data_IF_124706299000
#
_entry.id   IF_124706299000
#
_cell.length_a   1.000
_cell.length_b   1.000
_cell.length_c   1.000
_cell.angle_alpha   90.00
_cell.angle_beta   90.00
_cell.angle_gamma   90.00
#
_symmetry.space_group_name_H-M   'P 1'
#
loop_
_entity.id
_entity.type
_entity.pdbx_description
1 polymer ?
#
# COMPACT_ATOMS: atom_id res chain seq x y z
N UNK A 1 -1.89 35.49 -11.43
CA UNK A 1 -1.22 34.00 -11.44
C UNK A 1 0.33 34.39 -10.98
N UNK A 2 0.81 33.12 -10.44
CA UNK A 2 2.23 33.58 -9.46
C UNK A 2 3.07 33.32 -10.57
N UNK A 3 4.31 34.15 -10.43
CA UNK A 3 4.91 34.73 -11.20
C UNK A 3 6.19 33.65 -10.67
N UNK A 4 7.04 32.70 -12.21
CA UNK A 4 8.35 31.67 -11.33
C UNK A 4 9.07 32.54 -10.51
N UNK A 5 9.53 31.46 -9.78
CA UNK A 5 10.05 32.29 -8.49
C UNK A 5 11.75 32.15 -8.91
N UNK A 6 12.21 31.74 -9.61
CA UNK A 6 13.38 31.72 -10.57
C UNK A 6 13.96 32.90 -11.36
N UNK A 7 14.92 33.69 -11.07
CA UNK A 7 15.43 34.33 -12.24
C UNK A 7 16.43 33.65 -13.20
N UNK A 8 16.76 33.99 -14.47
CA UNK A 8 17.57 33.15 -15.26
C UNK A 8 18.85 32.67 -14.79
N UNK A 9 18.94 33.85 -14.09
CA UNK A 9 21.11 33.55 -13.82
C UNK A 9 20.78 32.40 -12.79
N UNK A 10 19.83 32.22 -11.43
CA UNK A 10 19.25 31.60 -10.37
C UNK A 10 18.92 29.92 -10.98
N UNK A 11 18.58 30.39 -11.78
CA UNK A 11 17.77 28.90 -12.45
C UNK A 11 18.83 28.14 -13.25
N UNK A 12 19.67 28.52 -14.20
CA UNK A 12 20.70 27.97 -14.48
C UNK A 12 21.92 27.31 -13.54
N UNK A 13 21.95 28.24 -12.20
CA UNK A 13 23.15 27.67 -11.83
C UNK A 13 22.98 26.73 -11.06
N UNK A 14 21.20 25.74 -11.62
CA UNK A 14 21.35 24.73 -10.45
C UNK A 14 21.52 23.52 -11.52
N UNK A 15 21.99 21.95 -10.85
CA UNK A 15 21.70 21.13 -11.72
C UNK A 15 20.78 20.55 -12.18
N UNK A 16 20.70 20.06 -13.26
CA UNK A 16 19.64 19.72 -14.27
C UNK A 16 18.71 19.06 -13.43
N UNK A 17 18.60 18.23 -12.64
CA UNK A 17 17.66 17.61 -11.53
C UNK A 17 16.98 18.29 -10.95
N UNK A 18 17.47 19.54 -10.17
CA UNK A 18 17.05 20.58 -9.41
C UNK A 18 16.27 21.89 -10.27
N UNK A 19 16.70 21.95 -11.16
CA UNK A 19 15.96 22.69 -12.34
C UNK A 19 14.60 21.85 -12.31
N UNK A 20 14.61 20.83 -12.87
CA UNK A 20 13.47 20.38 -13.56
C UNK A 20 12.45 19.86 -12.31
N UNK A 21 12.83 19.80 -11.20
CA UNK A 21 12.12 19.77 -10.16
C UNK A 21 11.25 21.42 -9.75
N UNK A 22 11.93 22.21 -10.08
CA UNK A 22 11.45 23.89 -9.84
C UNK A 22 10.53 23.79 -10.83
N UNK A 23 10.70 23.37 -11.95
CA UNK A 23 9.75 23.49 -13.35
C UNK A 23 8.56 23.21 -13.19
N UNK A 24 8.67 21.42 -12.72
CA UNK A 24 7.49 20.52 -12.48
C UNK A 24 6.76 20.99 -11.11
N UNK A 25 7.18 21.85 -10.36
CA UNK A 25 6.68 22.10 -8.65
C UNK A 25 5.38 23.62 -9.47
N UNK A 26 6.41 24.75 -10.32
CA UNK A 26 5.40 25.38 -10.91
C UNK A 26 4.35 25.46 -12.12
N UNK A 27 4.62 24.19 -13.07
CA UNK A 27 3.73 23.40 -14.18
C UNK A 27 2.48 23.02 -12.87
N UNK A 28 2.75 22.21 -11.79
CA UNK A 28 1.87 21.42 -11.24
C UNK A 28 0.60 22.71 -10.33
N UNK A 29 1.26 23.75 -10.18
CA UNK A 29 0.24 24.18 -9.15
C UNK A 29 -0.20 25.52 -10.56
N UNK A 30 -0.26 25.60 -11.90
CA UNK A 30 -1.01 25.97 -12.34
C UNK A 30 -2.46 24.98 -12.98
N UNK A 31 -1.41 23.76 -13.45
CA UNK A 31 -2.33 22.63 -13.56
C UNK A 31 -4.04 22.33 -12.88
N UNK A 32 -3.16 22.52 -11.39
CA UNK A 32 -4.00 22.46 -10.59
C UNK A 32 -5.32 24.15 -10.43
N UNK A 33 -4.62 25.19 -10.49
CA UNK A 33 -5.89 26.07 -10.96
C UNK A 33 -6.89 25.89 -12.23
N UNK A 34 -6.25 25.16 -13.13
CA UNK A 34 -7.13 24.80 -14.57
C UNK A 34 -8.25 23.60 -13.44
N UNK A 35 -7.46 22.46 -13.04
CA UNK A 35 -8.66 21.70 -12.40
C UNK A 35 -9.76 22.10 -11.33
N UNK A 36 -9.35 23.72 -11.39
CA UNK A 36 -10.40 24.01 -9.98
C UNK A 36 -11.14 24.96 -10.60
N UNK A 37 -10.96 25.32 -12.04
CA UNK A 37 -11.58 25.98 -13.15
C UNK A 37 -11.58 27.73 -12.46
N UNK A 38 -9.87 28.04 -12.15
CA UNK A 38 -9.86 29.67 -11.52
C UNK A 38 -8.94 30.21 -12.79
N UNK A 39 -9.10 29.59 -13.91
CA UNK A 39 -8.40 30.41 -14.84
C UNK A 39 -9.17 31.30 -16.04
N UNK A 40 -8.78 32.62 -16.12
CA UNK A 40 -9.05 33.45 -17.39
C UNK A 40 -8.34 33.37 -18.26
N UNK A 41 -8.95 33.08 -19.71
CA UNK A 41 -7.93 33.21 -21.26
C UNK A 41 -6.50 34.26 -21.24
N UNK A 42 -6.82 34.95 -20.63
CA UNK A 42 -5.29 35.62 -20.20
C UNK A 42 -4.40 35.51 -19.93
N UNK A 43 -4.75 34.51 -18.51
CA UNK A 43 -3.94 33.76 -18.34
C UNK A 43 -3.14 33.03 -18.68
N UNK A 44 -4.07 32.16 -19.68
CA UNK A 44 -2.67 31.33 -20.58
C UNK A 44 -2.30 31.60 -21.67
N UNK A 45 -2.30 32.93 -22.02
CA UNK A 45 -1.17 33.77 -22.91
C UNK A 45 -0.18 33.88 -21.80
N UNK A 46 -0.44 34.61 -20.94
CA UNK A 46 0.67 34.72 -19.76
C UNK A 46 1.39 33.40 -19.37
N UNK A 47 1.06 32.29 -19.16
CA UNK A 47 1.24 31.36 -19.14
C UNK A 47 2.19 30.98 -19.90
N UNK A 48 1.86 30.76 -21.31
CA UNK A 48 2.40 30.10 -22.42
C UNK A 48 3.75 31.00 -22.52
N UNK A 49 3.79 32.79 -22.79
CA UNK A 49 5.04 33.71 -22.52
C UNK A 49 5.94 33.15 -21.80
N UNK A 50 5.48 32.87 -20.36
CA UNK A 50 6.70 32.67 -19.35
C UNK A 50 7.21 31.34 -19.21
N UNK A 51 6.49 30.19 -19.54
CA UNK A 51 6.77 29.29 -19.66
C UNK A 51 7.77 28.92 -20.89
N UNK A 52 7.57 29.33 -22.05
CA UNK A 52 8.25 29.73 -22.94
C UNK A 52 9.65 30.57 -22.61
N UNK A 53 9.83 31.17 -22.08
CA UNK A 53 10.65 31.72 -21.70
C UNK A 53 11.69 31.29 -20.39
N UNK A 54 10.73 30.30 -19.70
CA UNK A 54 12.12 29.52 -19.15
C UNK A 54 12.54 28.22 -19.69
N UNK A 55 11.75 27.64 -21.01
CA UNK A 55 12.76 27.12 -21.53
C UNK A 55 14.10 27.36 -22.58
N UNK A 56 13.77 28.65 -22.57
CA UNK A 56 14.58 29.33 -23.59
C UNK A 56 15.69 29.56 -22.48
N UNK A 57 15.66 30.02 -21.21
CA UNK A 57 16.54 30.08 -20.21
C UNK A 57 17.32 29.02 -20.25
N UNK A 58 17.01 27.23 -20.34
CA UNK A 58 17.38 26.17 -20.07
C UNK A 58 17.56 25.10 -21.58
N UNK A 59 17.67 26.15 -22.44
CA UNK A 59 17.98 25.66 -24.11
C UNK A 59 17.06 24.62 -24.45
N UNK A 60 15.52 24.04 -23.92
CA UNK A 60 14.99 23.35 -24.22
C UNK A 60 14.11 24.02 -25.37
N UNK A 61 13.33 23.00 -26.10
CA UNK A 61 12.30 23.16 -27.23
C UNK A 61 10.80 24.44 -26.97
N UNK A 62 10.76 25.22 -27.24
CA UNK A 62 9.74 25.59 -27.05
C UNK A 62 8.25 24.96 -26.72
N UNK A 63 7.22 25.52 -26.25
CA UNK A 63 5.99 24.76 -25.80
C UNK A 63 5.51 25.10 -26.75
N UNK A 64 4.61 24.60 -27.56
CA UNK A 64 3.37 25.13 -28.78
C UNK A 64 1.86 24.75 -28.09
N UNK A 65 1.43 26.29 -27.60
CA UNK A 65 0.21 26.25 -27.13
C UNK A 65 -1.02 25.67 -27.63
N UNK A 66 -1.69 25.24 -27.06
CA UNK A 66 -3.18 24.85 -27.70
C UNK A 66 -3.68 26.00 -28.40
N UNK A 67 -4.28 25.22 -29.66
CA UNK A 67 -5.29 26.27 -30.94
C UNK A 67 -6.87 26.35 -29.95
N UNK A 68 -7.15 25.68 -29.00
CA UNK A 68 -8.32 25.82 -28.58
C UNK A 68 -8.13 26.12 -27.19
N UNK A 69 -9.21 26.38 -26.54
CA UNK A 69 -9.70 27.81 -25.52
C UNK A 69 -9.69 26.70 -24.03
N UNK A 70 -10.33 25.50 -24.32
CA UNK A 70 -11.13 24.71 -23.34
C UNK A 70 -9.95 24.10 -22.23
N UNK A 71 -10.37 24.46 -21.28
CA UNK A 71 -9.63 23.65 -20.18
C UNK A 71 -9.04 22.28 -19.91
N UNK A 72 -9.93 21.94 -20.77
CA UNK A 72 -9.11 19.99 -21.02
C UNK A 72 -8.01 19.58 -21.52
N UNK A 73 -7.86 20.53 -22.94
CA UNK A 73 -6.46 20.44 -23.79
C UNK A 73 -5.78 21.06 -23.12
N UNK A 74 -6.24 22.59 -22.13
CA UNK A 74 -4.93 22.67 -21.67
C UNK A 74 -4.26 21.97 -20.62
N UNK A 75 -5.40 21.21 -19.57
CA UNK A 75 -5.00 20.10 -18.53
C UNK A 75 -3.95 19.18 -19.37
N UNK A 76 -4.42 18.56 -20.16
CA UNK A 76 -3.73 17.83 -21.34
C UNK A 76 -2.36 18.41 -21.60
N UNK A 77 -2.15 19.41 -22.22
CA UNK A 77 -1.20 20.13 -22.67
C UNK A 77 -0.02 20.22 -21.31
N UNK A 78 -0.42 20.90 -20.21
CA UNK A 78 0.34 21.03 -18.88
C UNK A 78 0.86 19.59 -18.54
N UNK A 79 0.12 18.45 -18.29
CA UNK A 79 0.45 16.81 -17.79
C UNK A 79 1.50 16.52 -18.78
N UNK A 80 1.40 17.02 -19.76
CA UNK A 80 2.52 16.16 -21.30
C UNK A 80 3.98 17.31 -21.06
N UNK A 81 3.94 18.53 -20.31
CA UNK A 81 4.95 19.34 -19.89
C UNK A 81 5.80 18.88 -18.50
N UNK A 82 4.74 18.52 -17.90
CA UNK A 82 5.01 18.10 -16.43
C UNK A 82 5.84 16.39 -16.13
N UNK A 83 5.11 15.75 -17.51
CA UNK A 83 5.40 14.68 -18.01
C UNK A 83 6.99 14.48 -18.96
N UNK A 84 7.64 15.18 -19.33
CA UNK A 84 8.67 16.14 -19.69
C UNK A 84 9.65 15.95 -19.39
N UNK A 85 9.36 17.28 -18.15
CA UNK A 85 10.40 17.60 -17.28
C UNK A 85 11.23 16.20 -16.64
N UNK A 86 9.85 15.61 -15.95
CA UNK A 86 9.92 14.66 -15.35
C UNK A 86 10.88 13.02 -16.04
N UNK A 87 10.83 13.03 -17.42
CA UNK A 87 11.60 11.94 -17.99
C UNK A 87 13.10 12.56 -18.22
N UNK A 88 13.20 13.72 -18.49
CA UNK A 88 14.46 14.34 -18.06
C UNK A 88 15.49 14.07 -16.86
N UNK A 89 14.62 13.78 -16.02
CA UNK A 89 15.32 12.98 -14.83
C UNK A 89 15.69 11.64 -14.64
N UNK A 90 14.82 11.28 -15.50
CA UNK A 90 15.22 9.56 -15.50
C UNK A 90 14.20 9.12 -14.47
N UNK A 91 12.75 9.85 -14.21
CA UNK A 91 11.69 9.29 -13.25
C UNK A 91 10.83 9.04 -14.07
N UNK A 92 10.39 7.03 -14.07
CA UNK A 92 9.16 6.62 -14.74
C UNK A 92 8.27 6.63 -13.94
N UNK A 93 6.88 6.87 -14.43
CA UNK A 93 5.99 7.70 -13.66
C UNK A 93 5.11 6.36 -12.70
N UNK A 94 4.28 6.84 -11.82
CA UNK A 94 3.39 6.69 -10.89
C UNK A 94 1.85 7.62 -10.69
N UNK A 95 0.81 6.98 -10.82
CA UNK A 95 -0.32 7.78 -10.56
C UNK A 95 -0.42 9.01 -9.39
N UNK A 96 0.37 8.68 -8.20
CA UNK A 96 0.41 9.92 -7.09
C UNK A 96 1.25 11.07 -7.29
N UNK A 97 2.22 10.60 -8.44
CA UNK A 97 2.83 12.15 -8.57
C UNK A 97 2.25 13.22 -9.40
N UNK A 98 0.96 12.77 -9.71
CA UNK A 98 0.04 14.10 -10.58
C UNK A 98 -1.14 14.96 -9.48
N UNK A 99 -1.16 14.36 -8.17
CA UNK A 99 -1.74 14.59 -7.11
C UNK A 99 -1.48 15.54 -6.12
N UNK A 100 -1.74 16.39 -5.88
CA UNK A 100 -0.88 17.11 -4.28
C UNK A 100 -1.63 16.53 -3.08
N UNK A 101 -2.69 15.85 -3.20
CA UNK A 101 -3.42 15.03 -2.15
C UNK A 101 -3.39 13.47 -1.74
N UNK A 102 -2.46 13.37 -1.66
CA UNK A 102 -1.78 11.86 -0.77
C UNK A 102 -2.64 11.99 0.45
N UNK A 103 -3.87 11.57 0.66
CA UNK A 103 -4.82 10.93 2.17
C UNK A 103 -3.59 10.17 2.86
N UNK A 104 -2.47 10.90 4.03
CA UNK A 104 -2.09 10.50 4.62
C UNK A 104 -2.41 10.01 6.03
N UNK A 105 -3.72 10.46 6.38
CA UNK A 105 -3.94 10.71 7.90
C UNK A 105 -4.03 9.56 8.15
N UNK A 106 -3.76 8.97 9.27
CA UNK A 106 -3.53 8.07 10.13
C UNK A 106 -4.64 8.30 10.96
N UNK A 107 -5.33 7.08 11.47
CA UNK A 107 -6.25 8.00 12.49
C UNK A 107 -6.06 7.98 13.71
N UNK A 108 -6.36 9.35 14.27
CA UNK A 108 -5.65 9.99 15.17
C UNK A 108 -6.16 10.24 16.41
N UNK A 109 -7.12 8.80 16.71
CA UNK A 109 -7.41 8.42 17.89
C UNK A 109 -6.50 7.86 18.68
N UNK A 110 -6.79 7.46 20.05
CA UNK A 110 -5.42 6.82 20.51
C UNK A 110 -5.77 5.65 20.37
N UNK A 111 -4.56 4.84 19.82
CA UNK A 111 -4.50 3.29 19.95
C UNK A 111 -5.10 2.47 20.91
N UNK A 112 -6.68 1.75 20.71
CA UNK A 112 -6.73 0.68 21.46
C UNK A 112 -6.59 -0.96 21.25
N UNK A 113 -5.11 -0.92 21.03
CA UNK A 113 -4.75 -2.07 20.17
C UNK A 113 -4.16 -2.81 21.54
N UNK A 114 -4.41 -4.48 21.50
CA UNK A 114 -5.00 -5.22 20.42
C UNK A 114 -5.99 -4.89 20.85
N UNK A 115 -7.29 -5.17 20.51
CA UNK A 115 -8.68 -5.16 20.17
C UNK A 115 -9.34 -6.63 20.34
N UNK A 116 -8.64 -7.70 19.90
CA UNK A 116 -8.84 -9.40 19.96
C UNK A 116 -7.37 -10.03 20.83
N UNK A 117 -8.10 -10.96 21.16
CA UNK A 117 -6.80 -11.52 21.79
C UNK A 117 -6.18 -13.26 20.80
N UNK A 118 -6.65 -12.23 19.27
CA UNK A 118 -6.55 -13.41 18.13
C UNK A 118 -5.01 -13.26 17.48
N UNK A 119 -4.12 -14.05 17.23
CA UNK A 119 -3.02 -14.05 16.90
C UNK A 119 -2.92 -14.28 15.32
N UNK A 120 -2.23 -14.42 14.25
CA UNK A 120 -1.94 -15.02 13.29
C UNK A 120 -0.16 -15.77 12.96
N UNK A 121 -0.32 -17.26 12.68
CA UNK A 121 1.06 -17.60 12.54
C UNK A 121 1.17 -17.59 11.17
N UNK A 122 2.17 -17.36 10.27
CA UNK A 122 2.89 -17.54 9.18
C UNK A 122 4.08 -18.68 8.71
N UNK A 123 3.37 -19.89 8.58
CA UNK A 123 4.71 -20.91 8.07
C UNK A 123 5.00 -20.88 6.64
N UNK A 124 6.48 -20.19 6.50
CA UNK A 124 7.45 -19.98 5.19
C UNK A 124 6.38 -19.28 4.63
N UNK A 125 6.06 -18.03 4.34
CA UNK A 125 5.40 -17.37 3.67
C UNK A 125 6.92 -16.35 3.18
N UNK A 126 6.72 -16.60 1.71
CA UNK A 126 8.00 -16.49 0.89
C UNK A 126 7.74 -14.81 0.89
N UNK A 127 6.62 -14.28 0.05
CA UNK A 127 6.32 -12.84 -0.55
C UNK A 127 6.29 -12.22 0.39
N UNK A 128 7.37 -11.27 0.62
CA UNK A 128 7.49 -10.02 1.42
C UNK A 128 6.71 -8.92 1.49
N UNK A 129 5.86 -8.81 0.29
CA UNK A 129 4.69 -7.98 -0.26
C UNK A 129 3.62 -8.82 0.70
N UNK A 130 3.64 -10.08 0.82
CA UNK A 130 2.48 -10.29 1.68
C UNK A 130 2.51 -10.66 2.89
N UNK A 131 3.63 -10.86 3.42
CA UNK A 131 4.00 -10.45 4.94
C UNK A 131 4.02 -8.93 5.29
N UNK A 132 3.78 -7.86 4.39
CA UNK A 132 3.77 -6.68 5.08
C UNK A 132 2.40 -6.09 5.09
N UNK A 133 1.54 -7.03 4.20
CA UNK A 133 0.24 -6.71 3.98
C UNK A 133 -0.90 -7.02 4.70
N UNK A 134 0.01 -8.42 5.14
CA UNK A 134 -0.56 -9.31 6.64
C UNK A 134 -0.24 -8.49 7.44
N UNK A 135 0.71 -7.83 7.74
CA UNK A 135 0.89 -6.95 9.11
C UNK A 135 -0.13 -5.79 9.24
N UNK A 136 -0.59 -5.16 8.26
CA UNK A 136 -1.50 -4.10 8.00
C UNK A 136 -2.95 -4.87 8.70
N UNK A 137 -2.99 -6.43 8.04
CA UNK A 137 -4.52 -7.00 7.72
C UNK A 137 -4.84 -6.84 9.63
N UNK A 138 -3.42 -7.92 10.06
CA UNK A 138 -3.21 -7.80 11.97
C UNK A 138 -3.90 -6.62 12.70
N UNK A 139 -3.59 -5.88 11.92
CA UNK A 139 -3.08 -3.91 12.64
C UNK A 139 -4.80 -3.51 12.80
N UNK A 140 -5.21 -3.64 11.16
CA UNK A 140 -6.89 -3.34 11.12
C UNK A 140 -8.11 -3.77 11.59
N UNK A 141 -7.75 -5.51 11.48
CA UNK A 141 -8.60 -6.27 12.23
C UNK A 141 -8.53 -6.20 13.50
N UNK A 142 -7.84 -5.77 14.16
CA UNK A 142 -7.34 -5.57 15.89
C UNK A 142 -6.78 -6.46 16.25
N UNK A 143 -6.04 -7.84 15.20
CA UNK A 143 -5.26 -8.69 15.96
C UNK A 143 -4.22 -8.61 17.02
N UNK A 144 -3.72 -9.40 17.83
CA UNK A 144 -2.81 -8.78 18.54
C UNK A 144 -1.28 -9.46 18.01
N UNK A 145 -1.22 -9.96 17.61
CA UNK A 145 0.40 -10.15 17.22
C UNK A 145 0.73 -11.20 15.95
N UNK A 146 1.61 -11.39 14.90
CA UNK A 146 1.90 -12.49 14.63
C UNK A 146 2.91 -13.24 14.49
N UNK A 147 3.21 -14.77 14.38
CA UNK A 147 3.90 -15.78 14.59
C UNK A 147 4.67 -16.16 13.32
N UNK A 148 5.92 -15.91 13.54
CA UNK A 148 6.66 -15.93 12.08
C UNK A 148 7.36 -17.17 12.16
N UNK A 149 7.50 -18.04 12.05
CA UNK A 149 7.84 -19.96 11.31
C UNK A 149 8.50 -19.28 9.79
N UNK A 150 9.93 -19.67 9.79
CA UNK A 150 10.83 -19.63 8.80
C UNK A 150 10.31 -18.65 7.70
N UNK A 151 9.27 -17.30 8.04
CA UNK A 151 9.00 -16.06 7.33
C UNK A 151 9.86 -14.80 7.84
N UNK A 152 10.38 -13.73 6.98
CA UNK A 152 11.20 -12.22 7.22
C UNK A 152 10.17 -11.74 7.82
N UNK A 153 10.01 -10.89 9.03
CA UNK A 153 9.55 -10.34 9.80
C UNK A 153 9.38 -8.37 9.40
N UNK A 154 9.33 -7.98 10.53
CA UNK A 154 9.01 -6.12 10.28
C UNK A 154 10.66 -5.39 9.94
N UNK A 155 11.78 -6.46 10.54
CA UNK A 155 12.92 -5.85 10.19
C UNK A 155 13.20 -5.74 8.83
N UNK A 156 12.55 -6.31 7.77
CA UNK A 156 13.26 -6.65 6.77
C UNK A 156 12.48 -5.17 5.63
N UNK A 157 13.06 -4.59 5.02
CA UNK A 157 13.03 -3.23 4.34
C UNK A 157 11.77 -3.26 2.88
N UNK A 158 11.89 -3.99 2.50
CA UNK A 158 10.34 -4.55 2.00
C UNK A 158 9.30 -4.97 2.52
N UNK A 159 9.22 -5.58 3.60
CA UNK A 159 8.46 -5.77 5.09
C UNK A 159 7.44 -4.32 5.22
N UNK A 160 8.56 -3.49 5.91
CA UNK A 160 8.36 -2.37 5.96
C UNK A 160 7.55 -1.59 5.58
N UNK A 161 8.21 -1.78 3.71
CA UNK A 161 7.50 -0.98 2.89
C UNK A 161 6.04 -0.83 2.86
N UNK A 162 5.55 -2.22 2.82
CA UNK A 162 4.13 -2.73 2.18
C UNK A 162 3.54 -2.54 3.51
N UNK A 163 3.67 -2.77 4.98
CA UNK A 163 3.02 -2.72 5.82
C UNK A 163 3.04 -1.24 6.29
N UNK A 164 3.47 -0.02 5.88
CA UNK A 164 3.40 1.41 5.71
C UNK A 164 3.22 1.68 7.23
N UNK A 165 3.95 1.49 8.38
CA UNK A 165 3.78 1.51 9.52
C UNK A 165 3.29 0.84 10.59
N UNK A 166 2.20 -0.45 10.10
CA UNK A 166 1.55 -1.02 11.26
C UNK A 166 2.29 -1.71 11.16
N UNK A 167 3.40 -2.26 10.96
CA UNK A 167 4.36 -3.34 11.88
C UNK A 167 5.06 -2.80 13.10
N UNK A 168 4.64 -1.47 13.39
CA UNK A 168 5.41 -0.91 14.41
C UNK A 168 4.06 -0.93 16.10
N UNK A 169 2.99 -1.23 15.30
CA UNK A 169 1.76 -1.39 16.42
C UNK A 169 1.61 -2.94 16.23
N UNK A 170 1.37 -3.84 15.75
CA UNK A 170 2.02 -5.61 15.76
C UNK A 170 2.60 -6.07 15.87
N UNK A 171 2.69 -6.40 17.25
CA UNK A 171 3.40 -7.75 18.36
C UNK A 171 3.81 -8.57 17.06
N UNK A 172 5.55 -9.48 16.59
CA UNK A 172 6.17 -9.88 16.53
C UNK A 172 6.76 -11.06 17.22
N UNK A 173 6.63 -12.24 17.25
CA UNK A 173 6.85 -13.58 17.78
C UNK A 173 7.93 -13.95 16.70
N UNK A 174 9.15 -14.47 16.68
CA UNK A 174 9.64 -15.19 15.59
C UNK A 174 10.13 -16.53 16.01
N UNK A 175 9.80 -17.60 15.15
CA UNK A 175 10.58 -18.91 16.29
C UNK A 175 10.86 -19.73 14.53
N UNK A 176 12.04 -20.70 15.02
CA UNK A 176 12.38 -21.56 14.20
C UNK A 176 11.58 -22.76 14.08
N UNK A 177 11.24 -23.43 14.89
CA UNK A 177 9.81 -24.49 14.80
C UNK A 177 8.53 -23.99 15.27
N UNK A 178 8.00 -23.61 14.32
CA UNK A 178 6.49 -23.20 14.39
C UNK A 178 5.40 -24.25 14.87
N UNK A 179 5.59 -25.42 14.82
CA UNK A 179 5.10 -26.50 15.11
C UNK A 179 5.41 -26.71 17.02
N UNK A 180 5.63 -26.72 16.98
CA UNK A 180 6.59 -26.69 18.54
C UNK A 180 5.56 -25.44 19.11
N UNK A 181 5.75 -24.12 18.71
CA UNK A 181 5.13 -22.70 19.36
C UNK A 181 4.11 -23.00 19.89
N UNK A 182 2.87 -23.75 18.44
CA UNK A 182 1.71 -23.71 18.26
C UNK A 182 1.31 -24.59 19.02
N UNK A 183 2.05 -25.53 19.92
CA UNK A 183 1.80 -27.01 20.65
C UNK A 183 1.93 -25.96 21.86
N UNK A 184 2.66 -25.31 22.00
CA UNK A 184 2.92 -24.48 23.12
C UNK A 184 1.61 -23.65 23.33
N UNK A 185 1.60 -22.69 22.49
CA UNK A 185 0.21 -21.78 22.85
C UNK A 185 -1.14 -22.63 22.96
N UNK A 186 -1.38 -24.00 22.42
CA UNK A 186 -2.64 -25.08 22.37
C UNK A 186 -2.20 -25.16 24.19
N UNK A 187 -1.16 -25.49 24.74
CA UNK A 187 -1.10 -25.64 26.14
C UNK A 187 -1.62 -24.23 27.31
N UNK A 188 -1.97 -22.98 26.48
CA UNK A 188 -2.46 -22.12 26.65
C UNK A 188 -4.05 -21.53 26.76
N UNK A 189 -4.35 -22.65 26.15
CA UNK A 189 -5.64 -22.42 25.71
C UNK A 189 -6.16 -21.83 24.39
N UNK A 190 -5.05 -21.60 23.39
CA UNK A 190 -5.48 -20.99 22.12
C UNK A 190 -6.26 -22.30 21.04
N UNK A 191 -6.93 -21.84 20.30
CA UNK A 191 -7.74 -23.03 19.09
C UNK A 191 -6.55 -22.66 18.01
N UNK A 192 -6.29 -23.41 17.53
CA UNK A 192 -5.07 -23.50 16.13
C UNK A 192 -6.40 -24.23 14.97
N UNK A 193 -6.11 -23.13 14.40
CA UNK A 193 -7.34 -22.99 13.08
C UNK A 193 -6.00 -22.73 11.74
N UNK A 194 -6.24 -24.08 11.11
CA UNK A 194 -5.70 -23.83 9.84
C UNK A 194 -6.12 -23.37 8.46
N UNK A 195 -5.81 -21.98 7.62
CA UNK A 195 -6.42 -21.48 6.55
C UNK A 195 -6.00 -22.45 5.72
N UNK A 196 -6.78 -23.14 4.67
CA UNK A 196 -5.84 -23.75 3.72
C UNK A 196 -7.04 -24.52 3.06
N UNK A 197 -7.05 -24.59 1.99
CA UNK A 197 -8.09 -25.96 0.85
C UNK A 197 -7.86 -27.02 0.92
N UNK A 198 -7.77 -28.17 2.20
CA UNK A 198 -7.81 -29.58 2.39
C UNK A 198 -9.54 -29.64 2.60
N UNK A 199 -9.13 -31.30 2.07
CA UNK A 199 -10.51 -31.93 2.31
C UNK A 199 -10.74 -32.00 3.64
N UNK A 200 -12.13 -31.57 3.99
CA UNK A 200 -12.85 -31.87 5.17
C UNK A 200 -12.49 -30.13 5.73
N UNK A 201 -12.08 -29.51 5.10
CA UNK A 201 -12.39 -27.99 5.71
C UNK A 201 -13.39 -27.71 5.89
N UNK A 202 -13.88 -26.87 6.88
CA UNK A 202 -14.69 -26.27 6.66
C UNK A 202 -14.84 -24.35 6.37
N UNK A 203 -15.93 -24.17 5.77
CA UNK A 203 -16.21 -22.64 4.84
C UNK A 203 -15.97 -21.73 5.82
N UNK A 204 -15.34 -20.63 5.81
CA UNK A 204 -14.53 -19.94 7.21
C UNK A 204 -15.82 -19.36 7.70
N UNK A 205 -17.03 -18.90 6.70
CA UNK A 205 -17.97 -18.29 7.65
C UNK A 205 -19.31 -19.21 8.51
N UNK A 206 -18.65 -20.62 8.30
CA UNK A 206 -20.03 -21.42 9.13
C UNK A 206 -19.22 -21.77 10.20
N UNK A 207 -17.94 -21.41 10.69
CA UNK A 207 -17.07 -21.22 11.51
C UNK A 207 -17.61 -20.75 12.54
N UNK A 208 -17.53 -21.23 14.36
CA UNK A 208 -18.10 -20.21 15.37
C UNK A 208 -16.35 -19.85 16.04
N UNK A 209 -15.84 -18.74 15.53
CA UNK A 209 -15.20 -17.99 16.09
C UNK A 209 -15.21 -17.47 17.48
N UNK A 210 -13.88 -18.08 18.37
CA UNK A 210 -13.45 -17.47 19.31
C UNK A 210 -12.17 -16.45 19.63
N UNK A 211 -12.14 -15.93 20.83
CA UNK A 211 -11.27 -14.82 21.24
C UNK A 211 -9.88 -15.21 21.01
N UNK A 212 -9.41 -16.29 21.86
CA UNK A 212 -8.05 -17.12 21.96
C UNK A 212 -7.82 -18.10 20.44
N UNK A 213 -7.41 -17.31 19.93
CA UNK A 213 -7.78 -17.86 18.44
C UNK A 213 -6.09 -17.98 17.92
N UNK A 214 -5.32 -18.71 16.98
CA UNK A 214 -4.60 -18.38 16.36
C UNK A 214 -5.24 -18.91 14.91
N UNK A 215 -4.46 -18.07 13.68
CA UNK A 215 -5.12 -18.42 12.40
C UNK A 215 -3.84 -19.00 11.60
N UNK A 216 -3.74 -20.05 11.27
CA UNK A 216 -2.40 -20.30 10.84
C UNK A 216 -2.49 -20.25 8.92
N UNK A 217 -1.08 -19.57 8.53
CA UNK A 217 -1.73 -19.26 7.04
C UNK A 217 -0.12 -19.87 6.72
N UNK A 218 -0.22 -20.50 5.33
CA UNK A 218 1.24 -21.36 4.81
C UNK A 218 1.43 -20.66 3.76
N UNK A 219 2.77 -21.45 3.33
CA UNK A 219 3.11 -20.69 1.93
C UNK A 219 2.16 -20.57 0.57
N UNK A 220 2.96 -20.06 -0.18
CA UNK A 220 2.04 -19.64 -1.53
C UNK A 220 2.22 -20.88 -2.52
N UNK A 221 3.26 -21.51 -2.49
CA UNK A 221 3.00 -22.50 -3.49
C UNK A 221 2.87 -24.58 -2.33
N UNK A 222 3.30 -24.06 -0.92
CA UNK A 222 2.87 -25.34 -0.47
C UNK A 222 1.72 -25.60 0.50
N UNK A 223 1.33 -24.67 0.82
CA UNK A 223 0.28 -24.22 1.92
C UNK A 223 1.05 -24.60 3.30
N UNK A 224 0.19 -24.81 4.13
CA UNK A 224 0.51 -25.25 5.57
C UNK A 224 1.88 -26.53 5.70
N UNK A 225 2.34 -26.59 5.93
CA UNK A 225 3.64 -27.60 6.08
C UNK A 225 2.98 -28.55 7.07
N UNK A 226 3.28 -29.84 6.44
CA UNK A 226 2.86 -31.27 7.43
C UNK A 226 3.23 -31.31 8.85
N UNK A 227 3.96 -30.44 9.49
CA UNK A 227 4.28 -30.85 10.47
C UNK A 227 3.37 -29.96 11.15
N UNK A 228 3.48 -28.05 10.55
CA UNK A 228 2.25 -27.47 11.31
C UNK A 228 0.56 -28.18 11.45
N UNK A 229 0.38 -28.81 9.89
CA UNK A 229 -0.92 -28.86 10.10
C UNK A 229 -1.32 -29.79 10.93
N UNK A 230 -0.27 -30.83 11.58
CA UNK A 230 -0.67 -31.94 12.64
C UNK A 230 -0.96 -30.98 13.78
N UNK A 231 -0.75 -29.87 14.12
CA UNK A 231 -1.17 -29.19 15.52
C UNK A 231 -2.30 -28.17 15.40
N UNK A 232 -2.83 -28.16 14.35
CA UNK A 232 -3.88 -27.63 13.82
C UNK A 232 -5.30 -28.17 14.24
N UNK A 233 -6.10 -27.40 15.25
CA UNK A 233 -7.25 -28.55 16.04
C UNK A 233 -8.49 -28.77 14.50
N UNK A 234 -8.43 -27.54 13.83
CA UNK A 234 -9.32 -27.60 12.38
C UNK A 234 -9.03 -26.48 11.47
N UNK A 235 -9.06 -27.44 10.48
CA UNK A 235 -9.48 -26.28 8.80
C UNK A 235 -10.49 -25.44 8.19
N UNK A 236 -10.14 -24.45 7.83
CA UNK A 236 -11.22 -23.60 7.22
C UNK A 236 -10.92 -23.00 6.43
N UNK A 237 -11.31 -22.57 5.15
CA UNK A 237 -11.37 -22.33 3.94
C UNK A 237 -12.27 -21.22 3.37
N UNK A 238 -11.72 -20.73 2.34
CA UNK A 238 -12.40 -19.68 1.95
C UNK A 238 -13.28 -20.26 0.56
N UNK A 239 -14.68 -20.20 0.48
CA UNK A 239 -15.39 -20.93 -0.94
C UNK A 239 -15.13 -20.42 -2.33
N UNK A 240 -14.88 -20.90 -3.15
CA UNK A 240 -13.92 -20.66 -4.29
C UNK A 240 -15.59 -20.65 -5.79
N UNK A 241 -15.30 -19.79 -5.98
CA UNK A 241 -16.93 -20.01 -6.98
C UNK A 241 -16.40 -19.73 -8.64
N UNK A 242 -15.00 -19.32 -8.68
CA UNK A 242 -14.49 -19.43 -10.01
C UNK A 242 -13.64 -20.14 -10.41
N UNK A 243 -12.64 -20.62 -11.23
CA UNK A 243 -11.89 -21.53 -12.25
C UNK A 243 -10.87 -21.49 -10.91
N UNK A 244 -10.09 -20.24 -10.22
CA UNK A 244 -9.10 -20.84 -9.24
C UNK A 244 -9.71 -21.19 -8.11
N UNK A 245 -8.49 -22.55 -7.63
CA UNK A 245 -8.83 -23.07 -6.15
C UNK A 245 -8.43 -22.33 -5.14
N UNK A 246 -7.93 -21.30 -5.04
CA UNK A 246 -7.32 -20.53 -3.73
C UNK A 246 -7.31 -18.78 -4.19
N UNK A 247 -7.40 -18.38 -3.22
CA UNK A 247 -6.82 -16.63 -2.88
C UNK A 247 -5.39 -16.66 -3.14
N UNK A 248 -4.91 -15.14 -3.26
CA UNK A 248 -3.57 -14.54 -2.36
C UNK A 248 -3.88 -14.62 -1.14
N UNK A 249 -2.74 -14.94 -0.25
CA UNK A 249 -2.50 -15.45 1.00
C UNK A 249 -3.08 -14.26 2.09
N UNK A 250 -2.39 -13.07 1.72
CA UNK A 250 -2.49 -12.16 2.22
C UNK A 250 -4.47 -11.49 2.10
N UNK A 251 -5.09 -11.72 0.63
CA UNK A 251 -6.42 -11.71 0.93
C UNK A 251 -6.82 -12.06 1.60
N UNK A 252 -6.28 -13.89 1.36
CA UNK A 252 -7.14 -14.70 2.00
C UNK A 252 -7.15 -14.34 3.85
N UNK A 253 -6.40 -13.76 4.32
CA UNK A 253 -5.60 -13.36 5.53
C UNK A 253 -6.84 -11.90 5.90
N UNK A 254 -7.12 -11.22 4.90
CA UNK A 254 -7.96 -9.95 4.82
C UNK A 254 -9.56 -10.81 4.97
N UNK A 255 -10.09 -11.60 4.43
CA UNK A 255 -11.17 -11.56 4.23
C UNK A 255 -11.37 -12.98 5.76
N UNK A 256 -10.70 -13.50 5.85
CA UNK A 256 -10.54 -13.90 7.10
C UNK A 256 -10.62 -12.91 9.05
N UNK A 257 -9.65 -12.22 8.69
CA UNK A 257 -9.35 -11.97 9.76
C UNK A 257 -10.66 -10.75 9.72
N UNK A 258 -11.15 -9.94 9.19
CA UNK A 258 -12.32 -9.23 9.04
C UNK A 258 -13.48 -9.75 9.88
N UNK A 259 -13.76 -11.55 8.89
CA UNK A 259 -14.79 -12.18 9.82
C UNK A 259 -14.74 -12.40 10.92
N UNK A 260 -13.65 -12.51 11.68
CA UNK A 260 -13.25 -13.12 12.96
C UNK A 260 -13.57 -12.14 13.49
N UNK A 261 -13.29 -10.39 13.38
CA UNK A 261 -13.69 -9.41 14.02
C UNK A 261 -14.83 -9.61 13.95
N UNK A 262 -15.37 -9.39 12.72
CA UNK A 262 -17.12 -8.89 12.89
C UNK A 262 -17.67 -10.26 14.16
N UNK A 263 -17.38 -11.27 13.97
CA UNK A 263 -17.76 -12.43 14.57
C UNK A 263 -17.78 -12.09 16.50
N UNK A 264 -16.59 -11.56 16.49
CA UNK A 264 -16.37 -11.26 18.26
C UNK A 264 -16.73 -9.71 18.85
N UNK A 265 -16.53 -8.85 17.52
CA UNK A 265 -17.12 -7.32 18.23
C UNK A 265 -18.59 -6.80 17.97
N UNK A 266 -18.96 -7.95 17.49
CA UNK A 266 -20.25 -7.66 17.04
C UNK A 266 -20.28 -6.20 16.47
N UNK A 267 -19.88 -5.96 15.34
CA UNK A 267 -19.89 -5.02 14.70
C UNK A 267 -19.94 -5.21 13.42
#
# INVERSE_FOLDING_TARGET
>A
MDAFEFTKKKLISLCPETRNKHIIKWLSGFYQKLTTNHVNPASLDLFSRQYNEILNWVGMKAFIKPASHTTRVWIESISDQIHFHRRAMGISLRDHDLFNNVQTDDNPAPLQHPMLNCHLALDGIRSLFNVGSIFRTCDAAGFSSIILGNTLGKEHPAVKKTAMGAQEWVEQEKTQDLAQTLLEKKKQGFWIIGVDTIKGSLPFYDMAWQNKTILVFGNEEYGISSHVRRTCDTFVHIPMHGKKNSLNVANAAAVICFKVAQSLCGR
#
